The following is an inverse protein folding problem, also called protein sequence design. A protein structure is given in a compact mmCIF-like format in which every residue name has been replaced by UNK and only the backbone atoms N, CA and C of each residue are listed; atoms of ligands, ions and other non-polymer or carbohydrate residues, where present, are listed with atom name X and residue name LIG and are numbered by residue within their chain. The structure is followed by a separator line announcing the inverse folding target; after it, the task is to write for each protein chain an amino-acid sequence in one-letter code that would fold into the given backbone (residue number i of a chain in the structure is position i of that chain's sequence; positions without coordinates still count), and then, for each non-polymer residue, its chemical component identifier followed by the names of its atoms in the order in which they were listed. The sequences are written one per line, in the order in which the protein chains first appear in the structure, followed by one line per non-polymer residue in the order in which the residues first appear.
data_IF_074862986141
#
_entry.id   IF_074862986141
#
_cell.length_a   1.000
_cell.length_b   1.000
_cell.length_c   1.000
_cell.angle_alpha   90.00
_cell.angle_beta   90.00
_cell.angle_gamma   90.00
#
_symmetry.space_group_name_H-M   'P 1'
#
loop_
_entity.id
_entity.type
_entity.pdbx_description
1 polymer ?
#
# COMPACT_ATOMS: atom_id res chain seq x y z
N UNK A 1 20.72 19.67 13.98
CA UNK A 1 21.58 18.34 13.63
C UNK A 1 21.76 17.73 12.58
N UNK A 2 19.80 17.38 12.29
CA UNK A 2 19.96 16.40 11.03
C UNK A 2 19.51 17.05 9.50
N UNK A 3 19.98 18.90 9.65
CA UNK A 3 18.92 19.90 8.62
C UNK A 3 20.28 19.42 7.34
N UNK A 4 21.18 18.91 7.60
CA UNK A 4 22.65 18.72 6.64
C UNK A 4 21.96 17.60 5.91
N UNK A 5 21.02 16.31 6.19
CA UNK A 5 20.99 14.98 5.55
C UNK A 5 19.35 15.31 4.80
N UNK A 6 18.83 16.30 4.83
CA UNK A 6 17.57 16.34 4.29
C UNK A 6 17.52 15.05 2.74
N UNK A 7 18.16 15.17 1.96
CA UNK A 7 18.35 14.57 0.70
C UNK A 7 18.21 13.10 1.18
N UNK A 8 19.35 12.78 2.23
CA UNK A 8 19.14 11.32 2.30
C UNK A 8 17.77 10.40 2.98
N UNK A 9 17.51 11.59 3.86
CA UNK A 9 16.63 10.91 4.82
C UNK A 9 15.11 10.81 4.06
N UNK A 10 14.87 11.72 2.68
CA UNK A 10 14.33 11.34 1.73
C UNK A 10 14.23 10.35 0.97
N UNK A 11 15.58 10.42 0.23
CA UNK A 11 15.91 8.83 -0.20
C UNK A 11 15.60 7.71 1.05
N UNK A 12 15.94 7.94 1.96
CA UNK A 12 15.61 6.44 3.05
C UNK A 12 13.79 6.35 2.98
N UNK A 13 13.11 7.64 3.32
CA UNK A 13 11.70 7.48 3.61
C UNK A 13 11.43 6.97 1.66
N UNK A 14 11.50 7.37 1.22
CA UNK A 14 11.32 7.02 -0.58
C UNK A 14 11.28 5.54 -1.07
N UNK A 15 13.12 5.05 -0.14
CA UNK A 15 13.22 3.69 -0.44
C UNK A 15 12.59 2.63 0.44
N UNK A 16 11.91 2.97 1.95
CA UNK A 16 11.27 2.22 2.46
C UNK A 16 9.50 2.39 2.37
N UNK A 17 9.39 3.58 1.79
CA UNK A 17 7.90 3.41 1.62
C UNK A 17 7.93 2.91 -0.06
N UNK A 18 8.48 3.06 -1.06
CA UNK A 18 8.35 2.55 -1.89
C UNK A 18 8.65 1.10 -2.32
N UNK A 19 9.36 0.61 -1.85
CA UNK A 19 10.29 -0.70 -1.38
C UNK A 19 9.23 -1.48 -1.13
N UNK A 20 8.67 -1.19 0.23
CA UNK A 20 7.50 -2.33 0.53
C UNK A 20 6.55 -2.62 -0.21
N UNK A 21 5.96 -1.87 -1.33
CA UNK A 21 5.31 -1.71 -1.92
C UNK A 21 5.88 -2.50 -3.19
N UNK A 22 6.66 -2.48 -3.79
CA UNK A 22 6.67 -3.19 -4.55
C UNK A 22 7.46 -4.73 -4.37
N UNK A 23 8.29 -5.11 -2.89
CA UNK A 23 7.88 -6.17 -2.42
C UNK A 23 6.30 -6.69 -2.11
N UNK A 24 5.57 -6.04 -1.96
CA UNK A 24 4.31 -6.43 -1.40
C UNK A 24 3.65 -7.11 -2.72
N UNK A 25 3.72 -6.04 -3.62
CA UNK A 25 3.45 -6.67 -5.11
C UNK A 25 3.66 -7.75 -5.43
N UNK A 26 5.40 -8.06 -5.20
CA UNK A 26 5.99 -9.77 -5.75
C UNK A 26 5.70 -10.70 -4.97
N UNK A 27 5.12 -10.73 -3.78
CA UNK A 27 4.82 -11.44 -2.81
C UNK A 27 3.40 -12.01 -3.28
N UNK A 28 2.22 -10.62 -3.98
CA UNK A 28 1.24 -11.31 -3.94
C UNK A 28 1.12 -11.85 -5.22
N UNK A 29 1.97 -11.15 -6.00
CA UNK A 29 1.82 -12.64 -7.54
C UNK A 29 2.04 -13.98 -6.82
N UNK A 30 3.23 -14.38 -6.40
CA UNK A 30 3.57 -15.59 -5.84
C UNK A 30 2.01 -15.92 -5.04
N UNK A 31 1.50 -15.44 -4.00
CA UNK A 31 0.00 -15.60 -3.65
C UNK A 31 -1.11 -15.37 -4.32
N UNK A 32 -1.10 -15.18 -5.73
CA UNK A 32 -2.23 -14.99 -6.24
C UNK A 32 -3.08 -15.64 -6.34
N UNK A 33 -3.64 -16.74 -5.80
CA UNK A 33 -4.70 -18.16 -6.31
C UNK A 33 -5.07 -17.70 -5.20
N UNK A 34 -4.63 -17.54 -3.87
CA UNK A 34 -5.04 -17.81 -2.42
C UNK A 34 -6.09 -16.57 -2.63
N UNK A 35 -4.88 -15.16 -2.89
CA UNK A 35 -5.80 -13.57 -2.89
C UNK A 35 -6.93 -13.69 -3.94
N UNK A 36 -7.06 -14.26 -5.12
CA UNK A 36 -8.29 -14.39 -5.85
C UNK A 36 -9.31 -15.09 -4.98
N UNK A 37 -9.33 -16.23 -4.56
CA UNK A 37 -10.23 -16.94 -3.96
C UNK A 37 -10.93 -16.24 -2.39
N UNK A 38 -10.09 -15.22 -1.62
CA UNK A 38 -10.01 -14.71 -0.94
C UNK A 38 -11.24 -13.10 -1.24
N UNK A 39 -10.39 -12.79 -1.92
CA UNK A 39 -11.43 -11.53 -3.07
C UNK A 39 -12.83 -11.96 -3.29
N UNK A 40 -12.77 -13.61 -3.96
CA UNK A 40 -14.16 -13.76 -4.20
C UNK A 40 -15.07 -14.21 -3.14
N UNK A 41 -14.39 -14.47 -1.91
CA UNK A 41 -15.28 -14.88 -0.68
C UNK A 41 -15.80 -14.12 -0.20
N UNK A 42 -15.51 -12.35 -0.73
CA UNK A 42 -15.65 -11.19 -0.55
C UNK A 42 -16.82 -10.52 -1.19
N UNK A 43 -16.71 -11.23 -1.70
CA UNK A 43 -18.15 -10.71 -3.06
C UNK A 43 -17.66 -9.84 -3.95
N UNK A 44 -16.29 -9.58 -4.26
CA UNK A 44 -15.35 -8.81 -4.96
C UNK A 44 -15.64 -9.02 -6.73
N UNK A 45 -16.16 -8.04 -7.43
CA UNK A 45 -16.70 -8.54 -8.93
C UNK A 45 -15.00 -8.87 -9.34
N UNK A 46 -15.22 -9.65 -10.42
CA UNK A 46 -14.18 -9.70 -11.16
C UNK A 46 -13.07 -9.99 -10.27
N UNK A 47 -12.96 -10.57 -9.55
CA UNK A 47 -11.60 -10.97 -8.14
C UNK A 47 -10.30 -11.34 -8.94
N UNK A 48 -10.12 -11.54 -9.97
CA UNK A 48 -8.97 -12.00 -11.01
C UNK A 48 -8.30 -10.75 -11.17
N UNK A 49 -8.98 -9.65 -11.70
CA UNK A 49 -8.81 -8.61 -12.50
C UNK A 49 -8.47 -7.44 -11.17
N UNK A 50 -9.20 -7.24 -10.37
CA UNK A 50 -8.80 -6.45 -9.53
C UNK A 50 -7.49 -6.61 -8.86
N UNK A 51 -7.32 -8.09 -8.25
CA UNK A 51 -5.94 -8.19 -8.05
C UNK A 51 -4.67 -8.03 -8.81
N UNK A 52 -4.89 -8.54 -9.81
CA UNK A 52 -3.70 -7.91 -11.23
C UNK A 52 -4.05 -6.47 -10.99
N UNK A 53 -4.75 -5.89 -10.88
CA UNK A 53 -4.69 -4.11 -11.33
C UNK A 53 -4.15 -3.65 -9.98
N UNK A 54 -4.49 -4.26 -8.54
CA UNK A 54 -3.53 -4.28 -7.34
C UNK A 54 -2.09 -4.16 -7.35
N UNK A 55 -1.99 -5.54 -8.09
CA UNK A 55 -0.19 -5.79 -7.71
C UNK A 55 0.57 -4.92 -9.09
N UNK A 56 -0.32 -4.79 -9.89
CA UNK A 56 0.48 -3.30 -10.98
C UNK A 56 0.11 -2.38 -10.32
N UNK A 57 -0.31 -1.43 -9.80
CA UNK A 57 -0.53 -0.46 -9.23
C UNK A 57 0.53 -0.46 -7.76
N UNK A 58 1.02 -1.46 -7.14
CA UNK A 58 1.76 -1.94 -5.86
C UNK A 58 3.14 -1.67 -6.63
N UNK A 59 3.48 -2.42 -7.43
CA UNK A 59 4.99 -2.27 -8.26
C UNK A 59 5.35 -1.02 -9.00
N UNK A 60 4.01 -0.83 -10.02
CA UNK A 60 4.43 0.44 -10.29
C UNK A 60 4.91 1.59 -10.02
N UNK A 61 3.94 1.88 -9.37
CA UNK A 61 3.15 3.69 -7.69
C UNK A 61 4.74 3.01 -6.90
N UNK A 62 5.05 2.07 -6.22
CA UNK A 62 5.99 1.61 -5.57
C UNK A 62 7.32 2.05 -5.97
N UNK A 63 7.69 1.42 -7.30
CA UNK A 63 8.95 1.87 -8.38
C UNK A 63 9.32 3.34 -8.82
N UNK A 64 7.77 3.95 -8.80
CA UNK A 64 8.24 5.29 -9.11
C UNK A 64 8.38 5.95 -7.80
N UNK A 65 7.87 5.66 -6.63
CA UNK A 65 8.28 6.28 -5.86
C UNK A 65 9.96 5.94 -4.68
N UNK A 66 10.21 4.75 -5.16
CA UNK A 66 11.68 4.42 -5.31
C UNK A 66 12.70 4.96 -5.76
N UNK A 67 12.53 5.19 -7.31
CA UNK A 67 13.25 6.01 -8.37
C UNK A 67 13.34 7.82 -8.12
N UNK A 68 12.09 8.07 -6.94
CA UNK A 68 11.91 9.71 -7.18
C UNK A 68 11.18 10.07 -8.21
N UNK A 69 10.58 9.23 -9.43
CA UNK A 69 9.47 10.02 -10.57
C UNK A 69 8.49 9.93 -9.97
N UNK A 70 7.79 11.21 -10.06
CA UNK A 70 6.12 11.33 -10.52
C UNK A 70 5.70 11.09 -8.74
N UNK A 71 6.51 11.37 -8.25
CA UNK A 71 6.66 11.50 -6.66
C UNK A 71 5.08 11.64 -6.16
N UNK A 72 4.13 12.78 -6.36
CA UNK A 72 2.42 12.84 -6.23
C UNK A 72 1.71 12.31 -6.87
N UNK A 73 2.06 11.41 -8.06
CA UNK A 73 1.29 10.71 -9.31
C UNK A 73 1.07 9.46 -8.11
N UNK A 74 2.20 9.20 -7.78
CA UNK A 74 3.11 7.44 -7.20
C UNK A 74 2.41 7.57 -5.48
N UNK A 75 2.48 8.29 -5.02
CA UNK A 75 1.85 8.88 -3.51
C UNK A 75 0.57 8.21 -3.51
N UNK A 76 -0.47 9.61 -4.83
CA UNK A 76 -2.14 9.49 -4.65
C UNK A 76 -2.35 8.07 -5.14
N UNK A 77 -1.46 7.25 -5.75
CA UNK A 77 -1.84 5.92 -6.55
C UNK A 77 -1.85 4.70 -5.18
N UNK A 78 -1.00 4.89 -4.55
CA UNK A 78 -0.78 4.13 -3.20
C UNK A 78 -2.07 4.41 -2.32
N UNK A 79 -1.88 5.77 -2.14
CA UNK A 79 -3.03 6.14 -1.07
C UNK A 79 -4.20 5.85 -1.36
N UNK A 80 -4.71 5.78 -2.63
CA UNK A 80 -6.12 4.97 -3.19
C UNK A 80 -6.35 3.70 -3.13
N UNK A 81 -4.85 2.84 -3.45
CA UNK A 81 -4.82 1.11 -3.39
C UNK A 81 -4.91 0.55 -1.81
N UNK A 82 -4.21 1.94 -0.89
CA UNK A 82 -4.27 1.42 0.62
C UNK A 82 -6.20 1.62 1.36
N UNK A 83 -6.84 2.78 0.55
CA UNK A 83 -8.43 2.75 1.09
C UNK A 83 -9.00 1.58 0.82
N UNK A 84 -8.87 1.51 -0.48
CA UNK A 84 -9.20 0.10 -1.21
C UNK A 84 -8.82 -1.00 -0.39
N UNK A 85 -7.93 -1.79 -0.50
CA UNK A 85 -7.28 -2.25 0.33
C UNK A 85 -7.62 -2.71 1.73
N UNK A 86 -8.19 -1.57 2.44
CA UNK A 86 -8.14 -1.38 3.97
C UNK A 86 -9.49 -1.81 3.86
N UNK A 87 -10.64 -1.49 2.93
CA UNK A 87 -11.84 -1.60 3.32
C UNK A 87 -12.26 -3.18 2.60
N UNK A 88 -11.34 -3.92 1.92
CA UNK A 88 -11.04 -4.97 1.19
C UNK A 88 -11.16 -6.44 2.37
N UNK A 89 -9.89 -6.10 3.16
CA UNK A 89 -8.97 -6.61 3.88
C UNK A 89 -8.94 -6.46 5.12
N UNK A 90 -8.98 -5.46 5.98
CA UNK A 90 -8.91 -4.68 7.53
C UNK A 90 -10.70 -4.35 7.78
N UNK A 91 -11.78 -5.13 6.91
CA UNK A 91 -12.77 -4.60 7.46
C UNK A 91 -12.99 -5.18 9.20
N UNK A 92 -12.69 -4.23 9.78
CA UNK A 92 -12.62 -4.78 11.34
C UNK A 92 -13.97 -5.06 12.21
N UNK A 93 -14.70 -4.11 11.71
CA UNK A 93 -16.30 -3.70 11.79
C UNK A 93 -17.26 -5.03 11.95
N UNK A 94 -16.57 -5.99 11.10
CA UNK A 94 -17.54 -7.22 11.04
C UNK A 94 -17.21 -8.02 11.33
N UNK A 95 -15.83 -8.37 12.59
CA UNK A 95 -15.09 -9.32 13.16
C UNK A 95 -14.95 -9.05 14.02
N UNK A 96 -14.96 -10.20 15.23
CA UNK A 96 -14.49 -10.20 16.74
C UNK A 96 -13.26 -10.89 17.15
N UNK A 97 -13.18 -11.39 18.32
CA UNK A 97 -11.61 -11.74 18.46
C UNK A 97 -10.55 -11.71 18.10
N UNK A 98 -9.96 -12.48 18.39
CA UNK A 98 -8.37 -12.48 17.53
C UNK A 98 -8.36 -12.16 16.08
N UNK A 99 -9.43 -11.85 15.34
CA UNK A 99 -9.14 -11.62 14.10
C UNK A 99 -9.79 -10.10 13.84
N UNK A 100 -10.78 -10.02 14.76
CA UNK A 100 -10.61 -8.39 14.73
C UNK A 100 -9.42 -7.68 14.96
N UNK A 101 -8.73 -7.77 16.01
CA UNK A 101 -7.47 -7.59 16.33
C UNK A 101 -6.39 -7.28 15.83
N UNK A 102 -5.92 -8.35 14.49
CA UNK A 102 -5.17 -9.08 13.26
C UNK A 102 -5.85 -7.54 12.20
N UNK A 103 -7.14 -7.82 12.06
CA UNK A 103 -7.84 -6.50 11.28
C UNK A 103 -7.60 -5.01 11.63
N UNK A 104 -7.31 -4.57 13.08
CA UNK A 104 -7.26 -3.37 13.44
C UNK A 104 -5.98 -2.65 12.94
N UNK A 105 -5.04 -4.25 13.34
CA UNK A 105 -3.73 -3.44 12.76
C UNK A 105 -3.01 -3.28 11.88
N UNK A 106 -3.71 -3.96 10.86
CA UNK A 106 -3.95 -3.79 9.20
C UNK A 106 -4.52 -2.64 8.87
N UNK A 107 -5.47 -2.03 9.65
CA UNK A 107 -6.09 -1.15 9.45
C UNK A 107 -5.25 0.18 10.09
N UNK A 108 -4.44 0.36 11.08
CA UNK A 108 -4.20 1.16 11.32
C UNK A 108 -2.41 1.20 10.58
N UNK A 109 -1.50 0.21 10.40
CA UNK A 109 -0.85 0.07 9.96
C UNK A 109 -1.16 0.95 8.58
N UNK A 110 -2.07 0.85 7.58
CA UNK A 110 -2.15 1.63 6.57
C UNK A 110 -3.03 2.61 6.26
N UNK A 111 -3.21 3.32 8.09
CA UNK A 111 -3.41 4.71 8.44
C UNK A 111 -2.04 5.52 8.32
N UNK A 112 -1.15 4.56 8.87
CA UNK A 112 0.31 5.65 9.07
C UNK A 112 0.86 4.99 7.67
N UNK A 113 0.97 4.02 6.47
CA UNK A 113 1.82 4.24 5.58
C UNK A 113 1.29 5.01 4.72
N UNK A 114 -0.73 5.84 4.94
CA UNK A 114 -1.12 7.16 4.12
C UNK A 114 -0.59 8.22 4.35
N UNK A 115 -0.59 8.38 5.95
CA UNK A 115 0.12 9.50 6.57
C UNK A 115 1.64 9.87 5.91
N UNK A 116 2.37 9.06 6.00
CA UNK A 116 4.05 8.43 4.80
C UNK A 116 4.05 9.26 3.38
N UNK A 117 2.58 8.59 3.32
CA UNK A 117 2.90 9.26 1.12
C UNK A 117 2.21 10.40 1.26
N UNK A 118 1.52 11.09 2.14
CA UNK A 118 0.92 12.47 2.58
C UNK A 118 1.83 13.33 2.66
N UNK A 119 2.53 12.65 3.37
CA UNK A 119 3.53 13.49 3.64
C UNK A 119 4.88 13.92 2.30
N UNK A 120 5.53 12.83 1.81
CA UNK A 120 6.52 12.67 -0.04
C UNK A 120 5.40 13.36 -0.61
N UNK A 121 3.79 13.31 -0.45
CA UNK A 121 3.12 14.18 -1.11
C UNK A 121 2.92 15.69 -1.31
N UNK A 122 3.07 16.21 -0.08
CA UNK A 122 3.28 17.41 0.16
C UNK A 122 4.59 17.89 -0.02
N UNK A 123 5.66 17.56 0.15
CA UNK A 123 6.75 18.07 -0.20
C UNK A 123 7.35 17.73 -1.47
N UNK A 124 6.30 16.88 -2.92
CA UNK A 124 6.84 17.01 -4.02
C UNK A 124 5.64 17.78 -4.86
N UNK A 125 4.42 18.94 -4.21
CA UNK A 125 4.00 19.61 -4.47
C UNK A 125 4.50 21.19 -4.40
#
# INVERSE_FOLDING_TARGET
MLAGFENEILFAARLLLGGAFVFAGLRNIQNRAFLTQLMASRGVPLAWLALWVGMIVQIVAGALMLTGLWIAVAAAALILFLIVATLMFDNFWDHQGQERAARVNGFIANVALTGGFLSLLGQAA
#
